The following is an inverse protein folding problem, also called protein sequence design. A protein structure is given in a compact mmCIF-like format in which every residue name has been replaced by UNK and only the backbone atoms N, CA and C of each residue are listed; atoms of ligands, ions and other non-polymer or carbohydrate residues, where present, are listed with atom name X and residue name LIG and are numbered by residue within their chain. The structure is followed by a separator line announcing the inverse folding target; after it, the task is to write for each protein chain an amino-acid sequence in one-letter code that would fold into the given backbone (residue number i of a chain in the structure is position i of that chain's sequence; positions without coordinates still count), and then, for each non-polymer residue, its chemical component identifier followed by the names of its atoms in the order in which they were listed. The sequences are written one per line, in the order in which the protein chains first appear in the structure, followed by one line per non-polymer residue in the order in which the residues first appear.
data_IF_166373979675
#
_entry.id   IF_166373979675
#
_cell.length_a   1.000
_cell.length_b   1.000
_cell.length_c   1.000
_cell.angle_alpha   90.00
_cell.angle_beta   90.00
_cell.angle_gamma   90.00
#
_symmetry.space_group_name_H-M   'P 1'
#
loop_
_entity.id
_entity.type
_entity.pdbx_description
1 polymer ?
#
# COMPACT_ATOMS: atom_id res chain seq x y z
N UNK A 1 3.54 -10.93 -2.29
CA UNK A 1 3.62 -9.12 -2.95
C UNK A 1 3.37 -9.56 -4.42
N UNK A 2 2.72 -8.47 -5.16
CA UNK A 2 2.71 -8.53 -6.68
C UNK A 2 4.02 -8.12 -7.06
N UNK A 3 4.81 -8.63 -7.91
CA UNK A 3 6.48 -7.69 -8.67
C UNK A 3 5.99 -7.53 -9.69
N UNK A 4 5.33 -7.93 -10.85
CA UNK A 4 4.84 -7.60 -12.19
C UNK A 4 2.74 -7.77 -12.43
N UNK A 5 2.98 -6.60 -13.10
CA UNK A 5 1.02 -6.76 -14.04
C UNK A 5 1.39 -6.64 -15.59
N UNK A 6 0.98 -7.51 -16.19
CA UNK A 6 0.82 -7.50 -17.65
C UNK A 6 -0.39 -7.66 -17.99
N UNK A 7 -0.29 -6.96 -19.59
CA UNK A 7 -2.00 -6.88 -20.27
C UNK A 7 -1.35 -7.35 -21.37
N UNK A 8 -1.52 -8.67 -22.06
CA UNK A 8 -0.94 -9.16 -23.22
C UNK A 8 -2.54 -9.26 -23.92
N UNK A 9 -2.33 -8.71 -25.55
CA UNK A 9 -3.10 -9.29 -26.54
C UNK A 9 -3.00 -11.10 -26.56
N UNK A 10 -3.91 -11.39 -27.14
CA UNK A 10 -4.23 -12.81 -27.60
C UNK A 10 -3.14 -12.59 -29.30
N UNK A 11 -2.33 -13.04 -28.76
CA UNK A 11 -1.28 -13.29 -29.73
C UNK A 11 0.58 -12.64 -29.21
N UNK A 12 0.19 -12.58 -27.68
CA UNK A 12 1.61 -12.22 -27.23
C UNK A 12 1.94 -10.73 -27.23
N UNK A 13 0.45 -10.13 -28.20
CA UNK A 13 1.44 -8.10 -28.06
C UNK A 13 1.11 -8.08 -26.62
N UNK A 14 2.09 -7.09 -26.29
CA UNK A 14 2.40 -6.56 -24.70
C UNK A 14 2.00 -5.06 -25.00
N UNK A 15 0.56 -5.05 -24.42
CA UNK A 15 -0.38 -3.64 -24.46
C UNK A 15 0.16 -2.58 -23.12
N UNK A 16 0.51 -3.36 -22.33
CA UNK A 16 0.94 -2.94 -20.68
C UNK A 16 1.83 -3.82 -19.60
N UNK A 17 2.59 -2.84 -19.17
CA UNK A 17 3.76 -3.54 -18.36
C UNK A 17 3.85 -2.69 -16.69
N UNK A 18 3.82 -2.58 -15.93
CA UNK A 18 4.14 -2.54 -14.64
C UNK A 18 4.84 -3.33 -13.67
N UNK A 19 6.02 -3.02 -13.38
CA UNK A 19 7.03 -3.73 -12.52
C UNK A 19 7.83 -2.92 -11.51
N UNK A 20 7.19 -3.35 -10.08
CA UNK A 20 7.06 -3.18 -8.61
C UNK A 20 8.72 -2.55 -8.24
N UNK A 21 9.37 -3.63 -9.01
CA UNK A 21 11.04 -3.34 -8.46
C UNK A 21 11.60 -2.87 -10.20
N UNK A 22 11.38 -1.74 -10.86
CA UNK A 22 12.04 -1.37 -12.34
C UNK A 22 12.63 -2.30 -13.07
N UNK A 23 12.79 -3.50 -12.77
CA UNK A 23 13.26 -4.60 -13.01
C UNK A 23 12.83 -5.64 -14.54
N UNK A 24 12.78 -5.26 -15.57
CA UNK A 24 12.06 -5.89 -16.94
C UNK A 24 12.69 -7.29 -17.03
N UNK A 25 11.81 -8.25 -16.34
CA UNK A 25 12.09 -9.84 -16.77
C UNK A 25 11.10 -10.02 -17.72
N UNK A 26 10.63 -8.84 -18.96
CA UNK A 26 9.52 -8.98 -19.42
C UNK A 26 9.38 -10.11 -20.76
N UNK A 27 10.82 -10.55 -20.94
CA UNK A 27 10.81 -11.60 -22.34
C UNK A 27 10.95 -13.10 -21.85
N UNK A 28 11.42 -13.31 -20.33
CA UNK A 28 11.02 -14.40 -19.17
C UNK A 28 9.85 -14.66 -19.44
N UNK A 29 9.62 -13.75 -18.79
CA UNK A 29 7.63 -14.13 -18.14
C UNK A 29 6.55 -13.98 -19.53
N UNK A 30 6.85 -13.46 -20.55
CA UNK A 30 6.14 -13.39 -22.03
C UNK A 30 6.39 -14.92 -22.38
N UNK A 31 7.48 -15.78 -22.40
CA UNK A 31 7.86 -16.57 -23.00
C UNK A 31 7.01 -18.27 -21.48
N UNK A 32 7.37 -17.77 -20.70
CA UNK A 32 6.77 -18.81 -19.44
C UNK A 32 5.17 -18.88 -19.56
N UNK A 33 4.76 -17.38 -20.09
CA UNK A 33 3.00 -17.72 -20.31
C UNK A 33 2.60 -18.19 -21.37
N UNK A 34 3.11 -17.88 -22.76
CA UNK A 34 2.95 -18.37 -23.85
C UNK A 34 3.09 -19.73 -23.50
N UNK A 35 4.17 -20.31 -23.04
CA UNK A 35 4.42 -21.73 -23.20
C UNK A 35 3.26 -22.42 -22.34
N UNK A 36 2.96 -21.74 -21.14
CA UNK A 36 2.11 -22.29 -20.32
C UNK A 36 0.78 -22.40 -20.96
N UNK A 37 0.40 -21.04 -21.79
CA UNK A 37 -1.22 -20.77 -22.48
C UNK A 37 -1.51 -22.23 -23.30
N UNK A 38 -0.12 -22.86 -24.24
CA UNK A 38 0.27 -23.79 -24.92
C UNK A 38 -0.44 -25.21 -24.10
N UNK A 39 0.68 -24.98 -23.61
CA UNK A 39 0.66 -26.23 -22.49
C UNK A 39 -0.98 -26.16 -22.26
N UNK A 40 -1.54 -25.60 -21.97
CA UNK A 40 -3.51 -25.59 -21.09
C UNK A 40 -4.35 -25.66 -22.57
N UNK A 41 -3.88 -25.06 -23.48
CA UNK A 41 -4.82 -25.49 -24.45
C UNK A 41 -5.32 -26.66 -25.35
N UNK A 42 -4.00 -27.48 -24.85
CA UNK A 42 -3.68 -29.25 -25.03
C UNK A 42 -4.68 -30.20 -23.93
N UNK A 43 -5.06 -29.37 -22.84
CA UNK A 43 -5.46 -29.97 -22.10
C UNK A 43 -7.31 -29.52 -22.07
N UNK A 44 -8.01 -28.91 -22.99
CA UNK A 44 -9.26 -28.57 -22.88
C UNK A 44 -10.38 -29.72 -22.09
N UNK A 45 -10.84 -29.11 -20.93
CA UNK A 45 -11.89 -29.69 -20.17
C UNK A 45 -12.35 -28.97 -18.60
N UNK A 46 -12.43 -27.68 -18.91
CA UNK A 46 -13.33 -27.59 -17.61
C UNK A 46 -13.26 -27.67 -16.41
N UNK A 47 -11.93 -26.54 -15.84
CA UNK A 47 -11.92 -25.57 -14.80
C UNK A 47 -11.15 -24.10 -14.98
N UNK A 48 -10.97 -23.54 -14.45
CA UNK A 48 -10.79 -22.28 -14.51
C UNK A 48 -8.88 -22.43 -13.60
N UNK A 49 -7.60 -23.54 -13.91
CA UNK A 49 -6.64 -22.98 -13.55
C UNK A 49 -6.02 -21.74 -13.75
N UNK A 50 -5.68 -20.77 -13.30
CA UNK A 50 -5.08 -19.88 -13.66
C UNK A 50 -4.01 -19.55 -12.77
N UNK A 51 -3.58 -20.81 -12.38
CA UNK A 51 -2.14 -20.14 -11.58
C UNK A 51 -0.79 -21.39 -12.39
N UNK A 52 -0.08 -20.67 -12.47
CA UNK A 52 1.52 -21.60 -12.55
C UNK A 52 2.57 -21.54 -11.42
N UNK A 53 3.33 -22.14 -10.78
CA UNK A 53 4.13 -21.68 -9.58
C UNK A 53 5.36 -21.83 -10.38
N UNK A 54 6.79 -20.90 -10.38
CA UNK A 54 8.09 -21.16 -11.14
C UNK A 54 8.77 -20.78 -9.89
N UNK A 55 9.57 -22.06 -9.28
CA UNK A 55 10.38 -21.45 -8.68
C UNK A 55 9.56 -20.89 -7.03
N UNK A 56 10.46 -19.69 -6.92
CA UNK A 56 9.93 -18.58 -6.06
C UNK A 56 8.60 -17.74 -6.54
N UNK A 57 8.21 -17.94 -7.22
CA UNK A 57 7.53 -17.16 -7.89
C UNK A 57 6.13 -17.87 -8.48
N UNK A 58 4.93 -17.25 -8.59
CA UNK A 58 3.75 -18.05 -9.33
C UNK A 58 3.00 -16.84 -10.01
N UNK A 59 2.25 -17.26 -11.58
CA UNK A 59 1.64 -16.26 -12.05
C UNK A 59 0.40 -16.35 -12.07
N UNK A 60 -0.41 -15.25 -11.52
CA UNK A 60 -1.59 -15.52 -11.82
C UNK A 60 -2.59 -14.46 -13.08
N UNK A 61 -3.71 -14.84 -13.73
CA UNK A 61 -4.16 -14.43 -14.70
C UNK A 61 -5.61 -14.20 -14.82
N UNK A 62 -6.03 -14.07 -15.25
CA UNK A 62 -7.45 -12.72 -16.36
C UNK A 62 -7.71 -12.99 -17.11
N UNK A 63 -8.57 -13.94 -18.20
CA UNK A 63 -8.74 -13.59 -19.26
C UNK A 63 -10.24 -12.86 -19.87
N UNK A 64 -9.85 -11.72 -20.28
CA UNK A 64 -11.03 -10.39 -20.32
C UNK A 64 -10.89 -10.44 -22.27
N UNK A 65 -11.87 -10.79 -22.50
CA UNK A 65 -12.02 -10.78 -24.04
C UNK A 65 -10.96 -11.69 -24.81
N UNK A 66 -10.08 -10.88 -25.31
CA UNK A 66 -8.72 -11.24 -26.37
C UNK A 66 -7.53 -10.90 -25.42
N UNK A 67 -7.75 -10.07 -24.34
CA UNK A 67 -6.99 -9.88 -23.46
C UNK A 67 -6.78 -10.56 -22.13
N UNK A 68 -5.42 -10.72 -21.62
CA UNK A 68 -5.07 -11.95 -20.69
C UNK A 68 -4.31 -10.25 -19.85
N UNK A 69 -4.56 -10.40 -18.68
CA UNK A 69 -4.12 -10.02 -17.14
C UNK A 69 -3.32 -10.78 -16.66
N UNK A 70 -2.25 -10.78 -16.21
CA UNK A 70 -0.90 -11.22 -15.55
C UNK A 70 -0.75 -10.39 -14.22
N UNK A 71 -0.49 -11.10 -13.36
CA UNK A 71 -0.22 -11.18 -12.11
C UNK A 71 1.40 -11.94 -11.77
N UNK A 72 2.45 -11.42 -11.66
CA UNK A 72 3.68 -12.15 -11.45
C UNK A 72 3.68 -12.08 -9.54
N UNK A 73 3.63 -13.11 -9.11
CA UNK A 73 3.74 -12.74 -7.77
C UNK A 73 4.44 -13.56 -6.96
N UNK A 74 4.74 -13.82 -5.58
CA UNK A 74 5.36 -14.29 -4.89
C UNK A 74 4.98 -15.52 -4.33
N UNK A 75 5.72 -16.45 -4.51
CA UNK A 75 4.79 -17.80 -4.44
C UNK A 75 3.98 -18.09 -2.75
N UNK A 76 4.51 -17.91 -1.85
CA UNK A 76 3.80 -17.50 -0.64
C UNK A 76 2.58 -16.28 -0.48
N UNK A 77 2.15 -15.98 -1.53
CA UNK A 77 0.59 -15.07 -2.02
C UNK A 77 -0.34 -15.72 -2.01
N UNK A 78 -1.30 -14.93 -1.15
CA UNK A 78 -3.08 -15.94 -1.96
C UNK A 78 -3.04 -15.51 -3.34
N UNK A 79 -3.87 -16.43 -4.04
CA UNK A 79 -4.33 -16.60 -5.78
C UNK A 79 -5.37 -15.36 -5.56
N UNK A 80 -6.35 -15.44 -4.78
CA UNK A 80 -6.96 -15.05 -4.64
C UNK A 80 -7.47 -13.71 -4.74
N UNK A 81 -6.78 -13.00 -3.64
CA UNK A 81 -6.28 -11.36 -3.67
C UNK A 81 -6.29 -11.28 -5.39
N UNK A 82 -5.11 -11.75 -5.95
CA UNK A 82 -4.63 -10.72 -7.33
C UNK A 82 -5.75 -11.49 -8.56
N UNK A 83 -6.46 -12.50 -8.20
CA UNK A 83 -7.70 -12.76 -9.27
C UNK A 83 -8.68 -11.97 -9.29
N UNK A 84 -8.62 -11.37 -7.81
CA UNK A 84 -10.19 -9.81 -7.83
C UNK A 84 -9.10 -8.57 -8.15
N UNK A 85 -7.84 -8.36 -7.88
CA UNK A 85 -7.02 -6.87 -8.16
C UNK A 85 -7.29 -7.15 -9.65
N UNK A 86 -6.91 -8.53 -10.45
CA UNK A 86 -6.38 -8.35 -11.72
C UNK A 86 -8.10 -8.59 -12.77
N UNK A 87 -9.36 -8.51 -12.29
CA UNK A 87 -10.81 -8.59 -12.45
C UNK A 87 -11.14 -7.32 -12.28
N UNK A 88 -10.80 -6.58 -11.58
CA UNK A 88 -10.87 -4.62 -11.25
C UNK A 88 -10.10 -3.98 -12.55
N UNK A 89 -9.07 -4.59 -12.30
CA UNK A 89 -7.74 -3.61 -13.38
C UNK A 89 -8.45 -3.94 -14.84
N UNK A 90 -8.60 -5.04 -15.29
CA UNK A 90 -9.17 -5.84 -16.18
C UNK A 90 -10.48 -4.90 -16.89
N UNK A 91 -11.70 -4.77 -15.98
CA UNK A 91 -12.60 -3.98 -16.30
C UNK A 91 -12.17 -2.47 -16.10
N UNK A 92 -11.61 -1.63 -15.36
CA UNK A 92 -11.20 -0.51 -16.05
C UNK A 92 -9.91 -0.14 -17.30
N UNK A 93 -9.02 -0.77 -17.36
CA UNK A 93 -8.38 -1.16 -18.72
C UNK A 93 -9.40 -1.27 -19.82
N UNK A 94 -10.19 -2.23 -20.04
CA UNK A 94 -11.00 -2.26 -21.10
C UNK A 94 -11.99 -1.26 -21.50
N UNK A 95 -12.34 -0.50 -19.80
CA UNK A 95 -13.28 0.84 -20.36
C UNK A 95 -12.63 1.97 -20.07
N UNK A 96 -11.19 2.64 -19.95
CA UNK A 96 -10.12 3.43 -20.40
C UNK A 96 -9.92 3.30 -21.82
N UNK A 97 -9.94 2.39 -21.82
CA UNK A 97 -9.25 2.19 -23.51
C UNK A 97 -10.13 1.30 -24.20
N UNK A 98 -11.62 1.34 -24.18
CA UNK A 98 -12.18 0.71 -25.18
C UNK A 98 -12.25 0.99 -26.85
N UNK A 99 -12.10 2.50 -26.70
CA UNK A 99 -11.55 2.92 -28.21
C UNK A 99 -10.47 2.73 -28.77
N UNK A 100 -9.48 2.48 -28.28
CA UNK A 100 -8.09 2.55 -28.63
C UNK A 100 -8.26 0.59 -28.72
N UNK A 101 -8.67 -0.20 -28.04
CA UNK A 101 -8.67 -1.59 -28.43
C UNK A 101 -9.05 -1.91 -29.73
N UNK A 102 -10.35 -1.24 -29.97
CA UNK A 102 -10.86 -1.50 -31.20
C UNK A 102 -10.36 -0.88 -32.81
N UNK A 103 -9.36 -0.29 -32.32
CA UNK A 103 -8.34 0.09 -33.52
C UNK A 103 -7.41 -1.34 -33.92
N UNK A 104 -6.59 -1.00 -35.16
CA UNK A 104 -6.39 -2.62 -35.71
C UNK A 104 -4.32 -1.87 -35.46
N UNK A 105 -4.06 -0.96 -34.97
CA UNK A 105 -3.30 -0.50 -34.56
C UNK A 105 -3.18 0.55 -33.15
N UNK A 106 -2.37 -0.59 -31.93
CA UNK A 106 -2.44 0.15 -31.01
C UNK A 106 -1.23 1.09 -30.78
N UNK A 107 -1.52 2.58 -30.15
CA UNK A 107 -0.23 3.41 -29.74
C UNK A 107 -0.02 2.93 -28.20
N UNK A 108 1.03 1.93 -28.35
CA UNK A 108 1.36 1.37 -26.63
C UNK A 108 1.65 2.85 -25.51
N UNK A 109 1.82 4.11 -26.49
CA UNK A 109 2.75 4.95 -25.55
C UNK A 109 1.33 5.45 -24.43
N UNK A 110 -0.41 5.24 -25.09
CA UNK A 110 -1.31 5.65 -24.36
C UNK A 110 -2.03 4.86 -23.20
N UNK A 111 -1.33 3.09 -23.38
CA UNK A 111 -1.76 2.30 -22.16
C UNK A 111 -0.70 2.92 -21.10
N UNK A 112 0.45 3.60 -20.75
CA UNK A 112 1.30 3.85 -20.14
C UNK A 112 0.33 4.47 -19.11
N UNK A 113 -0.46 5.67 -19.04
CA UNK A 113 -1.57 6.58 -18.24
C UNK A 113 -2.20 5.56 -17.13
N UNK A 114 -2.40 3.89 -17.45
CA UNK A 114 -2.96 2.81 -17.02
C UNK A 114 -1.78 2.57 -15.43
N UNK A 115 -0.57 2.89 -15.36
CA UNK A 115 0.02 2.89 -14.32
C UNK A 115 -0.64 3.48 -13.02
N UNK A 116 -1.38 4.85 -13.09
CA UNK A 116 -1.89 5.38 -11.98
C UNK A 116 -2.74 4.49 -11.70
N UNK A 117 -3.58 3.57 -12.28
CA UNK A 117 -4.58 3.68 -12.24
C UNK A 117 -4.01 1.79 -11.40
N UNK A 118 -3.14 1.28 -12.12
CA UNK A 118 -2.91 0.00 -10.86
C UNK A 118 -2.08 0.76 -9.68
N UNK A 119 -1.51 1.16 -9.95
CA UNK A 119 -0.74 2.15 -8.59
C UNK A 119 -2.01 2.05 -7.50
N UNK A 120 -3.23 3.18 -8.09
CA UNK A 120 -3.94 3.58 -6.76
C UNK A 120 -5.33 2.10 -6.14
N UNK A 121 -5.14 1.42 -7.56
CA UNK A 121 -5.61 0.20 -7.25
C UNK A 121 -5.10 -1.09 -6.43
N UNK A 122 -3.88 -0.95 -6.07
CA UNK A 122 -3.36 -1.47 -5.39
C UNK A 122 -2.97 -0.97 -4.18
N UNK A 123 -3.06 0.26 -4.24
CA UNK A 123 -2.95 1.42 -3.26
C UNK A 123 -4.39 1.19 -2.08
N UNK A 124 -5.47 0.91 -3.17
CA UNK A 124 -7.18 0.88 -2.13
C UNK A 124 -7.25 -0.59 -1.27
N UNK A 125 -6.00 -1.85 -1.58
CA UNK A 125 -5.60 -3.13 -1.08
C UNK A 125 -4.91 -2.84 0.11
N UNK A 126 -3.66 -1.74 0.38
CA UNK A 126 -2.53 -2.08 1.18
C UNK A 126 -2.51 -0.58 2.41
N UNK A 127 -3.72 0.35 2.58
CA UNK A 127 -3.95 0.84 3.65
C UNK A 127 -2.87 1.74 4.67
N UNK A 128 -1.72 1.79 3.87
CA UNK A 128 0.02 2.96 4.08
C UNK A 128 -0.10 3.88 2.66
N UNK A 129 0.57 4.52 2.54
CA UNK A 129 1.15 5.50 1.70
C UNK A 129 2.39 4.56 1.11
N UNK A 130 2.17 3.59 -0.17
CA UNK A 130 3.08 2.81 -0.58
C UNK A 130 4.70 2.75 -0.82
N UNK A 131 5.25 4.42 -0.60
CA UNK A 131 6.09 4.78 -0.51
C UNK A 131 7.01 4.40 1.10
N UNK A 132 6.11 4.42 2.24
CA UNK A 132 6.40 4.29 3.63
C UNK A 132 7.09 2.53 3.65
N UNK A 133 6.51 1.82 2.87
CA UNK A 133 6.24 0.30 2.60
C UNK A 133 7.56 0.16 1.57
N UNK A 134 8.29 0.84 0.81
CA UNK A 134 9.74 0.26 -0.15
C UNK A 134 10.88 0.96 0.67
N UNK A 135 10.10 2.39 1.18
CA UNK A 135 11.82 3.42 1.10
C UNK A 135 11.36 4.00 2.61
N UNK A 136 12.49 4.41 3.67
CA UNK A 136 12.53 5.30 4.22
C UNK A 136 11.61 6.45 4.05
N UNK A 137 10.75 6.59 5.08
CA UNK A 137 9.93 7.61 4.97
C UNK A 137 9.64 8.70 6.18
N UNK A 138 9.69 9.89 5.94
CA UNK A 138 9.63 10.79 6.94
C UNK A 138 7.83 11.50 7.14
N UNK A 139 7.27 11.50 8.37
CA UNK A 139 5.77 12.09 8.60
C UNK A 139 6.13 13.59 9.21
N UNK A 140 5.74 14.48 8.16
CA UNK A 140 5.40 15.81 8.68
C UNK A 140 4.60 16.47 9.04
N UNK A 141 4.07 17.01 9.83
CA UNK A 141 2.96 17.86 10.23
C UNK A 141 1.48 17.73 9.24
N UNK A 142 0.53 17.62 9.44
CA UNK A 142 -0.24 17.40 8.24
C UNK A 142 -0.17 19.17 7.80
N UNK A 143 -0.17 20.09 8.17
CA UNK A 143 -0.26 21.35 7.85
C UNK A 143 1.19 21.55 6.82
N UNK A 144 2.17 21.64 7.11
CA UNK A 144 3.40 21.72 6.67
C UNK A 144 3.46 20.76 5.37
N UNK A 145 2.88 18.99 5.44
CA UNK A 145 3.13 18.70 4.51
C UNK A 145 2.08 19.39 3.29
N UNK A 146 0.56 19.76 3.75
CA UNK A 146 -0.09 20.26 2.68
C UNK A 146 0.41 21.62 1.82
N UNK A 147 1.35 22.32 2.11
CA UNK A 147 1.89 23.20 1.94
C UNK A 147 3.14 23.13 0.90
N UNK A 148 3.79 22.00 1.41
CA UNK A 148 4.80 21.51 0.58
C UNK A 148 4.29 20.82 -0.77
N UNK A 149 3.31 20.11 -0.39
CA UNK A 149 2.63 19.09 -1.52
C UNK A 149 1.95 20.43 -2.77
N UNK A 150 1.45 21.61 -2.12
CA UNK A 150 0.82 22.32 -3.20
C UNK A 150 1.67 23.18 -3.69
N UNK A 151 2.65 23.85 -2.66
CA UNK A 151 4.09 24.14 -3.40
C UNK A 151 4.78 23.35 -4.82
N UNK A 152 4.57 22.08 -4.47
CA UNK A 152 5.09 20.88 -5.68
C UNK A 152 4.70 21.34 -6.74
N UNK A 153 3.40 21.15 -6.30
CA UNK A 153 2.13 21.02 -7.69
C UNK A 153 2.34 22.33 -8.34
N UNK A 154 2.48 23.85 -7.51
CA UNK A 154 2.78 24.72 -8.39
C UNK A 154 3.59 25.08 -9.37
N UNK A 155 4.70 24.52 -8.86
CA UNK A 155 6.76 23.62 -9.77
C UNK A 155 5.99 23.08 -10.96
N UNK A 156 4.95 22.27 -10.72
CA UNK A 156 4.86 20.89 -11.58
C UNK A 156 3.60 21.54 -12.99
N UNK A 157 3.03 22.58 -12.85
CA UNK A 157 2.12 23.02 -13.36
C UNK A 157 3.26 23.81 -14.52
N UNK A 158 4.50 24.07 -14.45
CA UNK A 158 5.37 24.83 -15.66
C UNK A 158 5.42 23.88 -16.39
N UNK A 159 5.92 24.30 -17.52
CA UNK A 159 5.78 22.71 -18.86
C UNK A 159 7.36 21.94 -18.58
N UNK A 160 8.19 22.87 -17.92
CA UNK A 160 9.49 22.07 -18.06
C UNK A 160 10.12 21.50 -16.50
N UNK A 161 9.03 21.34 -15.43
CA UNK A 161 9.45 20.66 -14.47
C UNK A 161 8.55 19.57 -14.02
N UNK A 162 8.22 18.24 -14.58
CA UNK A 162 7.35 17.27 -15.05
C UNK A 162 6.68 16.52 -12.98
N UNK A 163 7.78 16.54 -12.70
CA UNK A 163 7.60 15.53 -10.96
C UNK A 163 8.39 16.56 -10.16
N UNK A 164 8.44 16.66 -8.46
CA UNK A 164 9.39 16.27 -7.78
C UNK A 164 9.33 15.33 -6.89
N UNK A 165 10.14 15.49 -5.79
CA UNK A 165 9.83 14.98 -4.71
C UNK A 165 11.40 15.83 -3.71
N UNK A 166 11.19 15.06 -2.08
CA UNK A 166 12.25 15.95 -1.07
C UNK A 166 12.51 14.87 -0.27
N UNK A 167 13.53 14.63 -0.46
CA UNK A 167 14.25 13.81 0.67
C UNK A 167 15.19 14.00 1.62
N UNK A 168 14.97 13.50 2.43
CA UNK A 168 16.20 14.04 3.77
C UNK A 168 17.26 13.79 3.54
N UNK A 169 18.74 13.96 4.36
CA UNK A 169 20.24 13.84 3.79
C UNK A 169 20.03 12.51 4.27
N UNK A 170 19.53 11.58 5.55
CA UNK A 170 20.01 10.33 5.52
C UNK A 170 18.82 9.50 4.95
N UNK A 171 18.21 10.14 3.61
CA UNK A 171 17.48 9.07 2.53
C UNK A 171 16.33 8.95 3.13
N UNK A 172 15.48 9.71 4.26
CA UNK A 172 13.95 9.43 4.33
C UNK A 172 12.73 10.17 3.29
N UNK A 173 12.28 9.86 2.47
CA UNK A 173 11.00 10.32 1.42
C UNK A 173 10.07 11.35 2.19
N UNK A 174 9.87 12.41 2.45
CA UNK A 174 9.40 13.55 2.94
C UNK A 174 8.02 13.70 1.76
N UNK A 175 8.10 13.52 0.63
CA UNK A 175 7.37 14.36 -0.44
C UNK A 175 7.56 13.57 -1.47
N UNK A 176 6.76 12.93 -2.56
CA UNK A 176 7.64 12.37 -3.53
C UNK A 176 6.17 12.62 -4.86
N UNK A 177 6.23 12.78 -5.56
CA UNK A 177 5.24 12.77 -7.02
C UNK A 177 6.37 11.81 -7.90
N UNK A 178 7.73 11.54 -7.78
CA UNK A 178 8.34 10.72 -8.71
C UNK A 178 7.72 9.24 -8.75
N UNK A 179 8.51 8.17 -9.75
CA UNK A 179 7.64 7.48 -9.40
C UNK A 179 8.44 6.60 -9.23
N UNK A 180 8.88 4.96 -9.11
CA UNK A 180 9.59 4.42 -8.25
C UNK A 180 11.06 4.31 -8.71
N UNK A 181 11.09 4.43 -9.93
CA UNK A 181 12.56 4.11 -10.71
C UNK A 181 13.01 5.27 -10.36
N UNK A 182 12.82 6.32 -10.23
CA UNK A 182 13.12 8.06 -10.24
C UNK A 182 13.73 8.42 -9.03
N UNK A 183 12.84 7.76 -7.95
CA UNK A 183 13.57 7.46 -6.72
C UNK A 183 14.53 6.52 -6.65
N UNK A 184 14.67 6.07 -6.78
CA UNK A 184 15.95 4.90 -6.88
C UNK A 184 17.33 5.81 -7.62
N UNK A 185 16.87 6.17 -8.95
CA UNK A 185 17.83 7.09 -9.70
C UNK A 185 18.75 8.21 -8.47
N UNK A 186 17.13 9.41 -7.54
CA UNK A 186 17.81 9.89 -6.63
C UNK A 186 18.63 9.75 -5.76
N UNK A 187 17.99 8.36 -5.05
CA UNK A 187 19.01 7.76 -3.51
C UNK A 187 19.91 7.31 -3.85
N UNK A 188 20.42 6.46 -5.25
CA UNK A 188 21.86 6.75 -5.89
C UNK A 188 22.53 7.39 -6.03
N UNK A 189 22.15 8.81 -6.74
CA UNK A 189 22.76 9.62 -6.84
C UNK A 189 23.11 10.75 -5.47
N UNK A 190 22.66 10.85 -4.70
CA UNK A 190 22.13 11.80 -3.47
C UNK A 190 23.68 11.40 -2.76
N UNK A 191 24.40 10.39 -2.56
CA UNK A 191 25.66 9.98 -1.87
C UNK A 191 27.05 10.85 -2.59
N UNK A 192 26.40 10.94 -4.01
CA UNK A 192 27.90 11.31 -4.63
C UNK A 192 27.59 12.71 -5.70
N UNK A 193 26.42 13.89 -5.22
CA UNK A 193 26.57 15.06 -5.34
C UNK A 193 27.61 15.70 -4.97
N UNK A 194 27.90 16.48 -5.90
CA UNK A 194 29.23 17.33 -5.95
C UNK A 194 29.35 18.86 -5.97
N UNK A 195 28.01 19.13 -6.05
CA UNK A 195 27.89 20.72 -6.21
C UNK A 195 26.45 20.77 -5.86
N UNK A 196 25.72 22.03 -5.30
CA UNK A 196 24.57 22.43 -4.32
C UNK A 196 23.65 22.30 -5.71
N UNK A 197 23.33 22.44 -6.88
CA UNK A 197 22.71 22.26 -8.18
C UNK A 197 23.48 21.39 -8.82
N UNK A 198 22.54 20.49 -9.78
CA UNK A 198 23.11 19.71 -10.86
C UNK A 198 22.15 19.08 -11.74
N UNK A 199 22.58 19.00 -12.44
CA UNK A 199 21.07 18.33 -13.94
C UNK A 199 22.35 16.86 -14.20
N UNK A 200 21.39 16.08 -14.02
CA UNK A 200 22.23 15.05 -14.75
C UNK A 200 21.37 13.92 -15.85
N UNK A 201 21.58 13.76 -16.43
CA UNK A 201 20.86 13.16 -17.81
C UNK A 201 20.92 11.62 -17.38
N UNK A 202 20.17 10.70 -17.21
CA UNK A 202 20.47 9.53 -16.84
C UNK A 202 19.86 7.85 -17.45
N UNK A 203 20.33 7.03 -18.11
CA UNK A 203 19.50 6.42 -19.20
C UNK A 203 18.33 5.51 -18.54
N UNK A 204 17.84 5.70 -17.69
CA UNK A 204 16.52 5.09 -16.92
C UNK A 204 15.70 6.75 -17.02
N UNK A 205 15.75 7.56 -17.61
CA UNK A 205 14.72 8.63 -17.86
C UNK A 205 14.49 8.83 -19.42
N UNK A 206 13.35 9.16 -19.87
CA UNK A 206 12.66 9.33 -20.94
C UNK A 206 13.34 10.65 -21.72
N UNK A 207 14.31 10.51 -22.72
CA UNK A 207 14.63 11.88 -23.47
C UNK A 207 12.96 12.62 -24.31
N UNK A 208 13.40 13.99 -24.21
CA UNK A 208 14.47 14.68 -23.61
C UNK A 208 14.63 15.22 -22.08
N UNK A 209 14.42 14.36 -21.29
CA UNK A 209 14.36 14.78 -19.50
C UNK A 209 15.55 14.67 -19.11
N UNK A 210 15.93 15.29 -17.70
CA UNK A 210 17.22 14.69 -17.11
C UNK A 210 16.23 15.29 -15.72
N UNK A 211 17.12 15.10 -14.67
CA UNK A 211 17.10 15.01 -12.96
C UNK A 211 17.88 15.82 -12.66
N UNK A 212 17.24 17.26 -11.90
CA UNK A 212 17.40 18.41 -11.46
C UNK A 212 17.87 17.90 -9.92
N UNK A 213 18.36 17.95 -9.34
CA UNK A 213 19.06 17.90 -7.97
C UNK A 213 19.57 19.04 -7.46
N UNK A 214 18.54 19.31 -6.27
CA UNK A 214 18.69 20.93 -5.59
C UNK A 214 19.46 20.83 -3.97
N UNK A 215 20.66 20.25 -3.28
CA UNK A 215 20.88 20.23 -2.37
C UNK A 215 20.31 21.39 -1.43
N UNK A 216 19.21 20.92 -0.16
CA UNK A 216 18.54 22.26 0.46
C UNK A 216 20.10 22.13 1.79
N UNK A 217 20.10 23.29 2.18
CA UNK A 217 21.23 23.66 3.05
C UNK A 217 21.29 22.69 4.56
N UNK A 218 21.73 21.40 4.40
CA UNK A 218 21.87 20.37 5.26
C UNK A 218 20.60 19.47 5.83
N UNK A 219 19.11 20.10 5.18
CA UNK A 219 17.88 19.48 5.50
C UNK A 219 18.02 18.54 4.43
N UNK A 220 18.56 17.93 3.55
CA UNK A 220 18.52 17.15 2.43
C UNK A 220 18.88 17.53 1.00
N UNK A 221 17.98 17.16 -0.34
CA UNK A 221 17.98 17.34 -1.43
C UNK A 221 16.69 16.99 -2.26
N UNK A 222 16.29 17.97 -2.55
CA UNK A 222 14.86 18.30 -3.43
C UNK A 222 15.47 17.75 -5.08
N UNK A 223 14.68 16.91 -5.71
CA UNK A 223 15.00 16.44 -6.60
C UNK A 223 13.75 16.42 -7.83
N UNK A 224 14.15 16.87 -8.75
CA UNK A 224 12.62 17.20 -10.38
C UNK A 224 13.26 16.33 -11.19
N UNK A 225 12.30 15.80 -12.08
CA UNK A 225 12.55 15.66 -13.61
C UNK A 225 12.16 16.38 -14.28
N UNK A 226 12.93 17.14 -15.24
CA UNK A 226 13.28 18.43 -16.03
C UNK A 226 13.36 18.07 -17.77
N UNK A 227 12.51 18.64 -18.49
CA UNK A 227 12.70 18.94 -19.87
C UNK A 227 13.78 19.65 -19.98
N UNK A 228 15.18 19.18 -20.52
CA UNK A 228 16.08 19.38 -21.47
C UNK A 228 15.75 20.66 -22.01
N UNK A 229 16.55 21.91 -22.00
CA UNK A 229 16.31 22.92 -23.07
C UNK A 229 16.15 24.78 -21.93
N UNK A 230 16.39 23.98 -20.68
CA UNK A 230 16.67 25.66 -19.69
C UNK A 230 18.44 25.44 -19.40
N UNK A 231 18.74 26.48 -18.58
CA UNK A 231 20.04 26.84 -17.74
C UNK A 231 20.04 26.56 -16.30
N UNK A 232 20.73 25.74 -15.69
CA UNK A 232 20.50 25.67 -14.46
C UNK A 232 20.13 26.71 -13.72
N UNK A 233 20.62 28.10 -13.71
CA UNK A 233 20.04 28.98 -12.92
C UNK A 233 18.25 29.06 -13.26
N UNK A 234 17.87 29.06 -14.56
CA UNK A 234 16.30 28.86 -15.09
C UNK A 234 15.59 27.89 -14.41
N UNK A 235 15.90 26.81 -14.10
CA UNK A 235 15.34 25.88 -13.77
C UNK A 235 15.49 25.81 -12.04
N UNK A 236 16.32 26.25 -11.53
CA UNK A 236 16.36 26.81 -9.90
C UNK A 236 15.33 27.94 -9.52
N UNK A 237 15.19 29.10 -10.25
CA UNK A 237 14.61 30.26 -10.29
C UNK A 237 12.92 29.37 -10.69
N UNK A 238 12.89 28.77 -11.19
CA UNK A 238 11.25 27.90 -11.30
C UNK A 238 10.85 27.10 -10.30
N UNK A 239 11.94 26.36 -9.51
CA UNK A 239 11.48 25.66 -8.16
C UNK A 239 11.98 25.87 -7.15
N UNK A 240 12.28 27.75 -7.09
CA UNK A 240 12.77 28.49 -5.75
C UNK A 240 11.37 28.34 -4.59
N UNK A 241 10.15 28.63 -5.05
CA UNK A 241 9.34 28.49 -4.44
C UNK A 241 8.97 27.70 -3.72
N UNK A 242 9.25 26.01 -3.91
CA UNK A 242 9.00 25.50 -3.02
C UNK A 242 10.38 24.92 -2.59
N UNK A 243 11.87 24.97 -2.75
CA UNK A 243 12.79 25.28 -1.63
C UNK A 243 12.50 25.99 -0.74
N UNK A 244 12.27 27.40 -0.27
CA UNK A 244 12.11 27.89 0.75
C UNK A 244 11.24 27.36 1.71
N UNK A 245 10.04 27.03 1.26
CA UNK A 245 9.04 25.91 2.01
C UNK A 245 9.67 24.81 3.10
N UNK A 246 10.84 23.92 1.90
CA UNK A 246 11.33 22.60 1.93
C UNK A 246 12.44 23.35 3.27
N UNK A 247 13.12 24.60 2.84
CA UNK A 247 14.22 24.94 3.96
C UNK A 247 13.80 25.33 5.40
N UNK A 248 12.39 25.90 5.33
CA UNK A 248 11.95 25.90 6.90
C UNK A 248 11.38 24.83 7.72
N UNK A 249 10.41 23.92 6.49
CA UNK A 249 10.23 22.27 7.57
C UNK A 249 11.28 21.44 8.42
N UNK A 250 10.59 21.49 9.51
CA UNK A 250 11.20 20.67 10.64
C UNK A 250 11.16 19.24 10.33
N UNK A 251 12.30 18.78 9.93
CA UNK A 251 12.63 17.10 9.70
C UNK A 251 13.28 16.29 10.72
N UNK A 252 13.54 17.45 11.85
CA UNK A 252 14.47 16.80 13.62
C UNK A 252 13.41 16.56 14.63
N UNK A 253 12.15 17.31 14.67
CA UNK A 253 10.96 16.57 15.23
C UNK A 253 10.52 15.74 14.49
N UNK A 254 10.35 15.37 13.04
CA UNK A 254 9.46 14.77 12.31
C UNK A 254 9.80 12.98 12.52
N UNK A 255 8.31 12.49 12.76
CA UNK A 255 8.81 11.04 12.57
C UNK A 255 8.93 10.28 11.77
N UNK A 256 10.36 9.47 11.79
CA UNK A 256 10.54 9.01 10.78
C UNK A 256 10.44 7.37 11.04
N UNK A 257 9.67 6.70 9.64
CA UNK A 257 9.26 5.69 9.27
C UNK A 257 10.13 4.86 8.46
N UNK A 258 10.86 3.45 9.51
CA UNK A 258 11.49 2.66 8.57
C UNK A 258 10.65 1.97 7.30
N UNK A 259 11.08 1.49 5.81
CA UNK A 259 10.33 0.78 4.94
C UNK A 259 9.83 -0.82 6.30
N UNK A 260 8.85 -1.43 5.84
CA UNK A 260 8.23 -2.67 6.59
C UNK A 260 9.04 -3.42 6.11
N UNK A 261 10.19 -4.55 6.70
CA UNK A 261 11.16 -5.62 6.43
C UNK A 261 10.21 -7.07 6.93
N UNK A 262 9.10 -6.87 5.97
CA UNK A 262 8.19 -8.17 6.02
C UNK A 262 7.93 -8.77 4.36
N UNK A 263 8.42 -9.73 4.35
CA UNK A 263 8.31 -10.52 3.43
C UNK A 263 6.97 -11.52 3.76
N UNK A 264 6.09 -11.03 4.37
CA UNK A 264 4.91 -12.08 4.91
C UNK A 264 3.36 -11.61 3.67
N UNK A 265 2.54 -12.55 3.81
CA UNK A 265 1.21 -12.87 3.19
C UNK A 265 1.30 -11.74 3.34
N UNK A 266 -0.12 -10.92 2.60
CA UNK A 266 -0.88 -10.13 2.69
C UNK A 266 -2.26 -10.84 2.91
N UNK A 267 -2.06 -10.88 3.92
CA UNK A 267 -3.57 -11.52 4.75
C UNK A 267 -4.15 -10.26 5.73
N UNK A 268 -5.11 -10.04 6.07
CA UNK A 268 -5.48 -9.04 6.73
C UNK A 268 -5.28 -9.73 8.02
N UNK A 269 -4.54 -8.77 9.05
CA UNK A 269 -4.12 -8.78 10.14
C UNK A 269 -5.31 -9.29 10.99
N UNK A 270 -5.24 -9.88 11.68
CA UNK A 270 -6.30 -10.73 12.71
C UNK A 270 -6.89 -9.67 13.83
N UNK A 271 -5.94 -8.67 14.07
CA UNK A 271 -6.69 -7.58 15.23
C UNK A 271 -6.59 -5.62 14.16
N UNK A 272 -6.87 -6.02 12.82
CA UNK A 272 -7.71 -5.10 12.24
C UNK A 272 -9.05 -5.48 12.18
N UNK A 273 -10.00 -4.12 12.41
CA UNK A 273 -11.25 -3.77 12.65
C UNK A 273 -11.47 -3.06 10.63
N UNK A 274 -12.95 -3.96 10.89
CA UNK A 274 -13.30 -3.63 9.41
C UNK A 274 -14.63 -2.81 9.77
N UNK A 275 -14.54 -1.77 9.02
CA UNK A 275 -15.28 -0.86 8.51
C UNK A 275 -16.56 -0.74 7.79
N UNK A 276 -17.78 -0.66 8.02
CA UNK A 276 -18.84 -0.47 6.66
C UNK A 276 -18.60 1.20 6.32
N UNK A 277 -18.48 1.12 5.24
CA UNK A 277 -18.89 2.16 4.24
C UNK A 277 -19.90 2.24 3.81
N UNK A 278 -20.72 1.56 3.01
CA UNK A 278 -21.91 0.93 2.14
C UNK A 278 -23.14 0.87 3.70
N UNK A 279 -24.17 0.79 3.13
CA UNK A 279 -25.67 0.48 3.97
C UNK A 279 -25.20 -0.85 4.55
N UNK A 280 -25.84 -1.33 5.57
CA UNK A 280 -25.28 -2.42 6.20
C UNK A 280 -26.10 -3.46 5.70
N UNK A 281 -27.26 -3.07 4.95
CA UNK A 281 -28.51 -3.65 3.93
C UNK A 281 -27.61 -4.03 2.83
N UNK A 282 -26.76 -3.20 2.42
CA UNK A 282 -26.15 -3.46 1.10
C UNK A 282 -24.99 -4.19 1.39
N UNK A 283 -24.57 -4.34 2.11
CA UNK A 283 -22.99 -5.37 2.74
C UNK A 283 -24.00 -6.76 2.89
N UNK A 284 -25.00 -6.75 3.36
CA UNK A 284 -25.80 -8.04 4.28
C UNK A 284 -26.62 -8.57 2.34
N UNK A 285 -26.56 -7.93 1.61
CA UNK A 285 -27.07 -8.61 0.24
C UNK A 285 -26.48 -9.12 -0.57
N UNK A 286 -25.27 -8.34 -0.43
CA UNK A 286 -23.87 -8.86 -1.19
C UNK A 286 -23.33 -9.74 -0.23
N UNK A 287 -22.73 -10.00 0.68
CA UNK A 287 -22.58 -11.23 1.68
C UNK A 287 -23.27 -12.23 1.58
N UNK A 288 -24.58 -12.18 0.98
CA UNK A 288 -25.60 -13.45 0.97
C UNK A 288 -25.31 -13.66 -0.74
N UNK A 289 -24.79 -13.05 -1.65
CA UNK A 289 -24.86 -13.30 -2.75
C UNK A 289 -23.79 -14.27 -2.55
N UNK A 290 -22.55 -13.59 -2.31
CA UNK A 290 -21.17 -13.92 -2.12
C UNK A 290 -20.88 -15.72 -1.48
N UNK A 291 -21.87 -15.98 -0.35
CA UNK A 291 -22.17 -16.84 0.38
C UNK A 291 -23.17 -18.14 -0.02
N UNK A 292 -23.53 -17.65 -1.12
CA UNK A 292 -25.17 -18.42 -1.63
C UNK A 292 -24.65 -19.83 -1.42
N UNK A 293 -23.01 -20.19 -1.88
CA UNK A 293 -22.68 -21.54 -2.20
C UNK A 293 -22.41 -21.93 -0.64
N UNK A 294 -22.33 -21.39 0.18
CA UNK A 294 -21.44 -21.56 1.42
C UNK A 294 -22.61 -22.47 2.53
N UNK A 295 -22.10 -23.25 3.17
CA UNK A 295 -22.22 -23.78 4.36
C UNK A 295 -23.72 -23.43 5.16
N UNK A 296 -24.76 -23.83 5.70
CA UNK A 296 -25.49 -23.21 6.45
C UNK A 296 -25.04 -22.30 7.57
N UNK A 297 -24.36 -23.12 8.30
CA UNK A 297 -23.54 -22.39 9.18
C UNK A 297 -22.88 -21.13 9.11
N UNK A 298 -22.11 -20.85 7.70
CA UNK A 298 -21.78 -19.93 7.74
C UNK A 298 -22.71 -18.97 7.02
N UNK A 299 -23.99 -19.09 6.58
CA UNK A 299 -25.14 -18.28 6.06
C UNK A 299 -25.38 -17.49 7.40
N UNK A 300 -25.65 -18.85 8.49
CA UNK A 300 -26.12 -17.88 9.89
C UNK A 300 -25.49 -17.24 10.27
N UNK A 301 -24.03 -17.23 9.85
CA UNK A 301 -22.68 -16.21 10.03
C UNK A 301 -23.21 -15.34 9.66
N UNK A 302 -23.45 -14.89 8.49
CA UNK A 302 -23.91 -13.47 8.03
C UNK A 302 -24.83 -12.43 8.33
N UNK A 303 -25.72 -13.36 9.32
CA UNK A 303 -26.82 -12.75 9.95
C UNK A 303 -26.00 -12.47 11.12
N UNK A 304 -25.16 -12.88 12.20
CA UNK A 304 -24.88 -12.23 13.15
C UNK A 304 -23.62 -11.28 12.97
N UNK A 305 -23.01 -11.17 11.46
CA UNK A 305 -22.20 -10.57 11.45
C UNK A 305 -22.50 -9.00 11.00
N UNK A 306 -23.84 -9.15 10.68
CA UNK A 306 -24.54 -7.76 10.49
C UNK A 306 -24.92 -7.40 11.64
N UNK A 307 -25.06 -7.83 12.70
CA UNK A 307 -25.18 -7.49 14.23
C UNK A 307 -23.91 -6.72 14.79
N UNK A 308 -23.11 -7.06 14.47
CA UNK A 308 -21.60 -7.03 14.91
C UNK A 308 -20.87 -6.08 13.65
N UNK A 309 -20.95 -5.62 12.72
CA UNK A 309 -20.29 -5.02 11.50
C UNK A 309 -20.56 -3.55 11.77
N UNK A 310 -21.73 -2.57 12.98
CA UNK A 310 -21.63 -1.62 13.33
C UNK A 310 -20.83 -1.11 14.10
N UNK A 311 -20.57 -2.10 15.05
CA UNK A 311 -19.56 -1.97 15.89
C UNK A 311 -18.06 -2.05 15.96
N UNK A 312 -17.82 -2.07 14.22
CA UNK A 312 -16.17 -2.36 13.52
C UNK A 312 -15.27 -3.74 13.87
N UNK A 313 -16.10 -4.89 14.04
CA UNK A 313 -15.30 -6.12 14.30
C UNK A 313 -13.98 -6.28 14.15
N UNK A 314 -13.49 -7.09 14.70
CA UNK A 314 -12.01 -7.56 14.33
C UNK A 314 -11.79 -8.40 13.55
N UNK A 315 -10.76 -8.55 12.32
CA UNK A 315 -10.80 -9.47 11.37
C UNK A 315 -10.59 -11.34 12.12
N UNK A 316 -9.95 -11.53 13.23
CA UNK A 316 -10.57 -12.48 14.18
C UNK A 316 -11.82 -12.81 14.94
N UNK A 317 -12.59 -11.49 14.95
CA UNK A 317 -14.28 -12.06 15.66
C UNK A 317 -14.61 -12.35 14.27
N UNK A 318 -15.35 -11.77 13.00
CA UNK A 318 -15.57 -11.93 11.47
C UNK A 318 -15.33 -13.34 11.41
N UNK A 319 -13.88 -13.58 11.63
CA UNK A 319 -13.48 -15.50 11.62
C UNK A 319 -13.99 -16.09 12.20
N UNK A 320 -14.20 -15.64 13.43
CA UNK A 320 -15.33 -16.66 14.26
C UNK A 320 -16.45 -16.63 14.07
N UNK A 321 -17.33 -15.36 13.94
CA UNK A 321 -18.34 -15.25 13.40
C UNK A 321 -18.81 -15.98 12.24
N UNK A 322 -18.34 -16.05 11.01
CA UNK A 322 -18.47 -16.89 10.08
C UNK A 322 -18.04 -18.34 9.88
N UNK A 323 -17.09 -18.35 10.93
CA UNK A 323 -16.61 -19.59 10.36
C UNK A 323 -15.73 -20.49 9.58
N UNK A 324 -15.12 -19.52 8.71
CA UNK A 324 -14.62 -19.31 7.72
C UNK A 324 -13.05 -19.70 8.11
N UNK A 325 -12.00 -20.82 7.13
CA UNK A 325 -10.69 -20.62 7.00
C UNK A 325 -10.35 -19.51 6.88
N UNK A 326 -9.18 -18.92 7.30
CA UNK A 326 -8.57 -17.54 7.17
C UNK A 326 -8.36 -17.14 5.32
N UNK A 327 -8.13 -17.92 4.55
CA UNK A 327 -8.22 -17.63 3.13
C UNK A 327 -9.42 -17.22 2.29
N UNK A 328 -10.65 -18.02 2.78
CA UNK A 328 -12.04 -17.97 2.25
C UNK A 328 -12.08 -16.83 3.46
N UNK A 329 -12.11 -15.74 4.27
CA UNK A 329 -12.07 -15.07 4.70
C UNK A 329 -11.33 -14.12 4.61
N UNK A 330 -10.24 -13.39 3.80
CA UNK A 330 -9.53 -12.97 3.26
C UNK A 330 -10.22 -13.18 1.85
N UNK A 331 -10.73 -13.72 0.93
CA UNK A 331 -11.38 -13.65 -0.26
C UNK A 331 -12.51 -12.72 0.12
N UNK A 332 -13.33 -13.33 1.09
CA UNK A 332 -14.38 -12.73 1.22
C UNK A 332 -14.43 -11.00 1.94
N UNK A 333 -13.59 -10.91 2.73
CA UNK A 333 -13.39 -9.28 2.48
C UNK A 333 -12.86 -8.54 1.60
N UNK A 334 -11.55 -9.15 0.82
CA UNK A 334 -11.58 -8.43 -0.09
C UNK A 334 -12.38 -8.00 -1.46
N UNK A 335 -13.06 -8.88 -1.31
CA UNK A 335 -14.47 -9.33 -2.14
C UNK A 335 -15.45 -8.11 -1.97
N UNK A 336 -15.49 -7.52 -0.79
CA UNK A 336 -16.50 -6.24 0.39
C UNK A 336 -15.87 -5.33 -0.30
N UNK A 337 -14.12 -4.81 0.04
CA UNK A 337 -13.69 -3.82 -0.59
C UNK A 337 -13.44 -3.64 -1.68
N UNK A 338 -13.14 -4.15 -2.77
CA UNK A 338 -13.13 -3.89 -3.84
C UNK A 338 -14.90 -3.66 -4.61
N UNK A 339 -15.67 -3.85 -3.77
CA UNK A 339 -17.11 -3.08 -4.12
C UNK A 339 -17.48 -2.34 -3.25
N UNK A 340 -16.49 -1.73 -2.54
CA UNK A 340 -16.42 -0.15 -2.17
C UNK A 340 -17.43 -0.33 -0.83
N UNK A 341 -17.68 -1.70 -0.30
CA UNK A 341 -18.73 -2.09 0.71
C UNK A 341 -18.05 -1.88 2.37
N UNK A 342 -16.85 -2.17 2.66
CA UNK A 342 -16.01 -2.07 4.07
C UNK A 342 -14.57 -1.62 3.66
N UNK A 343 -13.89 -0.98 4.47
CA UNK A 343 -12.46 -1.07 4.93
C UNK A 343 -11.94 -1.41 5.54
N UNK A 344 -10.95 -1.80 5.88
CA UNK A 344 -9.56 -2.43 6.87
C UNK A 344 -9.09 -0.89 7.57
N UNK A 345 -9.02 -1.19 8.96
CA UNK A 345 -8.88 -0.31 9.64
C UNK A 345 -7.87 -0.94 11.00
N UNK A 346 -6.35 -0.12 11.16
CA UNK A 346 -5.52 -0.57 11.73
C UNK A 346 -5.88 -0.03 13.36
N UNK A 347 -5.97 -0.49 14.48
CA UNK A 347 -6.17 -0.13 15.87
C UNK A 347 -5.52 -0.15 16.51
N UNK A 348 -5.52 1.41 17.36
CA UNK A 348 -4.83 2.11 17.80
C UNK A 348 -4.70 2.10 19.54
N UNK A 349 -4.25 1.36 20.84
CA UNK A 349 -4.97 1.59 21.88
C UNK A 349 -3.93 2.94 22.48
N UNK A 350 -5.01 3.17 23.54
CA UNK A 350 -4.20 4.80 24.26
C UNK A 350 -5.09 4.21 25.64
N UNK A 351 -3.68 4.23 26.78
CA UNK A 351 -3.82 3.85 28.02
C UNK A 351 -3.59 4.92 28.57
N UNK A 352 -4.73 5.45 29.25
CA UNK A 352 -4.86 6.85 30.57
C UNK A 352 -3.26 6.84 31.55
N UNK A 353 -3.10 7.73 31.74
CA UNK A 353 -1.66 8.22 32.53
C UNK A 353 -1.64 7.42 34.00
N UNK A 354 -0.59 6.72 34.22
CA UNK A 354 -0.18 6.08 35.49
C UNK A 354 -0.24 6.76 36.60
N UNK A 355 -1.58 7.40 37.08
CA UNK A 355 -1.94 7.75 38.25
C UNK A 355 -1.82 6.48 39.62
N UNK A 356 -1.98 6.98 40.63
CA UNK A 356 -2.14 5.93 41.96
C UNK A 356 -3.16 5.39 41.83
N UNK A 357 -4.37 5.78 41.12
CA UNK A 357 -5.70 4.39 40.86
C UNK A 357 -5.40 3.77 39.72
N UNK A 358 -4.93 3.94 39.19
CA UNK A 358 -4.18 2.76 37.59
C UNK A 358 -3.85 2.11 38.27
N UNK A 359 -3.08 2.67 39.14
CA UNK A 359 -2.12 1.23 40.44
C UNK A 359 -2.45 0.20 41.24
N UNK A 360 -3.56 1.32 42.17
CA UNK A 360 -4.39 0.41 42.59
C UNK A 360 -5.80 -0.52 42.01
N UNK A 361 -5.77 -0.25 40.68
CA UNK A 361 -6.64 -0.55 39.92
C UNK A 361 -6.25 -2.15 39.51
N UNK A 362 -5.00 -1.89 39.14
CA UNK A 362 -3.78 -3.45 38.57
C UNK A 362 -4.46 -4.46 39.94
N UNK A 363 -3.79 -3.52 41.24
CA UNK A 363 -4.19 -4.84 41.92
C UNK A 363 -5.22 -5.30 42.59
N UNK A 364 -6.70 -4.69 42.11
CA UNK A 364 -8.20 -4.46 42.33
C UNK A 364 -8.13 -5.77 41.27
N UNK A 365 -8.16 -5.81 39.90
CA UNK A 365 -8.43 -6.91 38.95
C UNK A 365 -7.58 -7.65 39.36
N UNK A 366 -6.65 -7.94 40.06
CA UNK A 366 -6.05 -9.25 40.20
C UNK A 366 -4.79 -9.81 39.33
N UNK A 367 -4.52 -8.55 38.33
CA UNK A 367 -3.66 -9.05 36.84
C UNK A 367 -2.64 -10.00 37.49
N UNK A 368 -2.25 -10.93 37.19
CA UNK A 368 -1.11 -12.19 37.25
C UNK A 368 0.37 -11.19 37.18
N UNK A 369 0.81 -11.41 37.72
CA UNK A 369 2.96 -10.80 37.95
C UNK A 369 3.29 -10.71 36.21
N UNK A 370 2.76 -11.68 35.10
CA UNK A 370 3.04 -11.98 33.90
C UNK A 370 2.42 -11.00 33.33
N UNK A 371 1.20 -10.73 33.62
CA UNK A 371 0.80 -9.83 32.55
C UNK A 371 0.39 -8.30 32.72
N UNK A 372 1.24 -8.18 34.61
CA UNK A 372 1.93 -6.82 34.74
C UNK A 372 3.18 -6.11 33.84
N UNK A 373 4.10 -7.17 33.68
CA UNK A 373 5.41 -7.11 32.74
C UNK A 373 4.75 -6.74 31.31
N UNK A 374 3.63 -7.13 30.80
CA UNK A 374 3.59 -7.04 29.69
C UNK A 374 3.00 -5.22 29.38
N UNK A 375 1.87 -5.23 30.54
CA UNK A 375 1.37 -4.13 30.62
C UNK A 375 2.63 -3.08 30.59
N UNK A 376 3.48 -3.19 31.43
CA UNK A 376 4.84 -2.06 31.43
C UNK A 376 5.37 -1.71 30.08
N UNK A 377 5.69 -3.13 29.58
CA UNK A 377 6.54 -3.04 28.14
C UNK A 377 6.29 -2.54 27.25
N UNK A 378 4.45 -2.77 27.36
CA UNK A 378 3.68 -2.31 25.79
C UNK A 378 3.45 -0.61 25.93
N UNK A 379 3.35 -0.02 27.75
CA UNK A 379 2.61 0.85 27.81
C UNK A 379 3.18 2.03 27.13
N UNK A 380 4.34 2.80 27.08
CA UNK A 380 5.35 3.63 26.52
C UNK A 380 4.89 3.78 24.81
N UNK A 381 4.17 2.74 24.19
CA UNK A 381 3.94 2.38 23.08
C UNK A 381 2.39 2.43 23.08
N UNK A 382 1.37 2.91 23.84
CA UNK A 382 0.45 2.69 23.89
C UNK A 382 -0.41 3.96 24.10
N UNK A 383 0.00 4.98 23.20
CA UNK A 383 -0.27 6.30 23.46
C UNK A 383 -1.43 7.07 22.25
N UNK A 384 -1.68 5.90 21.34
CA UNK A 384 -2.39 5.63 19.99
C UNK A 384 -1.75 6.11 19.21
N UNK A 385 -0.33 6.32 19.07
CA UNK A 385 0.71 6.20 17.50
C UNK A 385 0.92 5.18 16.64
N UNK A 386 1.16 3.69 17.70
CA UNK A 386 1.37 2.53 17.39
C UNK A 386 0.00 1.81 17.28
N UNK A 387 0.19 0.88 15.81
CA UNK A 387 -0.95 -0.14 16.15
C UNK A 387 -0.81 -1.17 16.93
N UNK A 388 -1.31 -2.08 17.10
CA UNK A 388 -1.52 -3.49 17.81
C UNK A 388 0.15 -4.28 17.29
N UNK A 389 -0.24 -4.30 15.87
CA UNK A 389 1.00 -4.97 15.09
C UNK A 389 2.37 -4.47 15.24
N UNK A 390 2.25 -2.73 15.14
CA UNK A 390 3.33 -2.54 15.05
C UNK A 390 4.22 -2.21 16.49
N UNK A 391 3.26 -2.46 17.99
CA UNK A 391 3.66 -2.75 19.44
C UNK A 391 4.21 -3.97 19.54
N UNK A 392 3.57 -4.64 18.67
CA UNK A 392 4.32 -6.53 19.14
C UNK A 392 5.78 -6.64 18.37
N UNK A 393 5.96 -6.08 17.07
CA UNK A 393 6.75 -5.79 16.69
C UNK A 393 8.36 -5.27 17.60
N UNK A 394 7.86 -3.97 18.00
CA UNK A 394 8.67 -3.30 18.84
C UNK A 394 9.46 -4.26 20.08
N UNK A 395 8.09 -4.28 20.79
CA UNK A 395 8.46 -5.17 22.10
C UNK A 395 8.82 -6.70 21.82
N UNK A 396 8.24 -7.35 20.91
CA UNK A 396 8.88 -8.93 20.90
C UNK A 396 7.77 -9.20 21.00
N UNK A 397 6.78 -9.07 21.84
CA UNK A 397 5.90 -9.75 22.41
C UNK A 397 4.34 -9.78 21.33
N UNK A 398 3.86 -11.13 21.20
CA UNK A 398 2.32 -11.44 20.41
C UNK A 398 1.61 -10.61 20.29
N UNK A 399 1.23 -10.00 19.29
CA UNK A 399 0.06 -9.50 19.05
C UNK A 399 -1.52 -10.10 19.82
N UNK A 400 -1.19 -11.18 20.03
CA UNK A 400 -2.38 -11.63 20.20
C UNK A 400 -2.50 -11.57 21.93
N UNK A 401 -1.07 -11.54 22.39
CA UNK A 401 -0.89 -11.57 23.52
C UNK A 401 -0.87 -10.20 24.11
N UNK A 402 -0.81 -9.09 23.54
CA UNK A 402 -1.08 -7.61 23.65
C UNK A 402 -2.55 -7.16 23.77
N UNK A 403 -3.28 -7.70 22.78
CA UNK A 403 -4.68 -7.59 23.24
C UNK A 403 -5.50 -8.48 23.91
N UNK A 404 -5.25 -9.71 24.62
CA UNK A 404 -5.55 -10.23 25.75
C UNK A 404 -5.37 -9.18 26.68
N UNK A 405 -4.13 -8.58 26.94
CA UNK A 405 -4.08 -7.55 27.92
C UNK A 405 -4.33 -6.55 28.31
N UNK A 406 -4.45 -5.94 27.27
CA UNK A 406 -4.93 -4.71 26.84
C UNK A 406 -6.58 -4.72 27.23
N UNK A 407 -7.55 -5.77 26.49
CA UNK A 407 -8.54 -6.21 26.97
C UNK A 407 -9.27 -6.79 28.18
N UNK A 408 -8.23 -6.93 29.04
CA UNK A 408 -8.66 -7.43 30.49
C UNK A 408 -8.27 -5.67 31.05
N UNK A 409 -7.45 -4.60 30.67
CA UNK A 409 -7.65 -3.82 31.61
C UNK A 409 -9.25 -3.04 31.25
N UNK A 410 -9.88 -3.23 30.22
CA UNK A 410 -11.37 -2.74 29.94
C UNK A 410 -11.48 -0.97 29.53
N UNK A 411 -11.88 -0.69 30.55
CA UNK A 411 -12.26 0.98 30.32
C UNK A 411 -11.25 1.56 30.62
N UNK A 412 -9.96 1.30 30.85
CA UNK A 412 -8.66 2.02 31.21
C UNK A 412 -7.67 2.24 29.48
N UNK A 413 -8.50 1.35 28.28
CA UNK A 413 -7.82 1.21 27.47
C UNK A 413 -8.89 1.83 26.32
N UNK A 414 -8.27 3.24 25.88
CA UNK A 414 -8.95 3.77 24.94
C UNK A 414 -8.44 3.07 23.66
N UNK A 415 -9.61 2.97 22.59
CA UNK A 415 -9.45 1.97 21.20
C UNK A 415 -9.39 3.83 19.94
N UNK A 416 -8.45 3.76 18.76
CA UNK A 416 -9.13 4.24 18.56
C UNK A 416 -8.04 4.06 16.79
N UNK A 417 -9.69 4.33 15.79
CA UNK A 417 -9.34 3.64 14.31
C UNK A 417 -8.25 4.66 13.68
N UNK A 418 -8.09 6.00 14.04
CA UNK A 418 -7.50 6.65 13.56
C UNK A 418 -5.98 6.55 14.65
N UNK A 419 -4.40 7.37 13.92
CA UNK A 419 -3.89 6.85 14.51
C UNK A 419 -3.47 8.75 14.93
N UNK A 420 -3.22 8.56 16.92
CA UNK A 420 -3.34 9.50 17.39
C UNK A 420 -1.52 10.49 17.45
N UNK A 421 -0.74 11.32 16.93
CA UNK A 421 0.05 12.08 16.75
C UNK A 421 0.29 12.95 17.78
N UNK A 422 0.01 12.40 18.78
CA UNK A 422 0.32 13.16 20.45
C UNK A 422 1.85 13.62 19.95
N UNK A 423 1.94 14.82 19.99
CA UNK A 423 3.07 15.69 20.53
C UNK A 423 4.15 15.10 21.73
N UNK A 424 5.02 14.51 21.34
CA UNK A 424 6.16 14.11 22.36
C UNK A 424 6.58 15.09 22.58
N UNK A 425 6.48 16.05 23.77
CA UNK A 425 7.47 16.96 24.57
C UNK A 425 8.35 16.55 24.31
#
# INVERSE_FOLDING_TARGET
MVKEIIVLQEGGILLFHYSIGGTKKLDELVAAFLSAVDSLAQQVGRDRITTISFAANKLVWEKKGNLFFIAMISEESTNEIFRIILRDLAEQFVSMYYADLMNEFFDLGRFKSFTDVVETTLHKFDGIPGLARRYKTILLPSEELNILAKKLVEVEVSRDVLRGCLITSDGYIALSHLRAYEIEIVLDLMPILLRDVEIREHASLEKPTALLLIRTHNKGVAAFIVRLGLSEESYYELVTPFLAYASEADFEGARKLEPEKTESQISFYSFDRVKPIASIDGIEHELNSLLSAASENTRSGAIKLREALPESPLVAEIQQILALPKNQLDELLANLIARNMIRIMKVFPTLDERDERFSMFLEVIGIKKKDFDVVNTIWKYCDGSLSIQEISERTSIPAPRIMEVLRELGNNVTWSNDRRLIHVR
#
